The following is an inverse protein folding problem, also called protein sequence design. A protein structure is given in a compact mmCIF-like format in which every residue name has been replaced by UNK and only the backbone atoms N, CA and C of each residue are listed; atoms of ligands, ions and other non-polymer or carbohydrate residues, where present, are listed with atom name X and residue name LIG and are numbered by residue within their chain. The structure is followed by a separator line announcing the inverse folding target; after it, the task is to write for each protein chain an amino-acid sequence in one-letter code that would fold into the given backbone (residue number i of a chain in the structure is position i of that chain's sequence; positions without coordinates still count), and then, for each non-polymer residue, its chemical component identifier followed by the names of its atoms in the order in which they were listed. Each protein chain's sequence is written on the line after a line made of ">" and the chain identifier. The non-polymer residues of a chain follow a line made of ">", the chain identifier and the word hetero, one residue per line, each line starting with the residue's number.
data_IF_536226482602
#
_entry.id   IF_536226482602
#
_cell.length_a   1.000
_cell.length_b   1.000
_cell.length_c   1.000
_cell.angle_alpha   90.00
_cell.angle_beta   90.00
_cell.angle_gamma   90.00
#
_symmetry.space_group_name_H-M   'P 1'
#
loop_
_entity.id
_entity.type
_entity.pdbx_description
1 polymer ?
#
# COMPACT_ATOMS: atom_id res chain seq x y z
N UNK A 1 -15.97 20.44 65.26
CA UNK A 1 -17.16 20.70 63.51
C UNK A 1 -15.72 21.14 63.20
N UNK A 2 -14.73 20.84 62.60
CA UNK A 2 -14.03 21.16 61.92
C UNK A 2 -13.03 20.04 60.86
N UNK A 3 -13.09 18.67 61.36
CA UNK A 3 -12.77 17.83 60.44
C UNK A 3 -13.78 17.25 59.75
N UNK A 4 -15.18 17.34 59.75
CA UNK A 4 -16.23 16.65 58.86
C UNK A 4 -16.29 17.26 57.51
N UNK A 5 -15.60 18.76 57.63
CA UNK A 5 -15.41 20.14 56.26
C UNK A 5 -14.57 19.26 55.31
N UNK A 6 -13.40 18.83 55.50
CA UNK A 6 -12.35 18.62 54.71
C UNK A 6 -12.37 17.04 53.88
N UNK A 7 -13.88 15.80 54.47
CA UNK A 7 -13.73 15.43 53.71
C UNK A 7 -14.91 15.03 52.34
N UNK A 8 -15.81 16.16 52.61
CA UNK A 8 -16.62 16.36 51.85
C UNK A 8 -15.87 17.22 50.64
N UNK A 9 -14.71 18.14 50.78
CA UNK A 9 -14.13 19.19 50.14
C UNK A 9 -13.32 18.20 48.80
N UNK A 10 -12.75 17.03 49.32
CA UNK A 10 -12.05 16.03 48.41
C UNK A 10 -13.00 14.78 47.71
N UNK A 11 -14.02 15.14 48.33
CA UNK A 11 -14.59 14.36 47.13
C UNK A 11 -15.07 14.60 46.07
N UNK A 12 -15.54 15.95 46.19
CA UNK A 12 -15.98 16.90 45.17
C UNK A 12 -15.28 17.29 43.97
N UNK A 13 -13.70 17.09 44.49
CA UNK A 13 -12.45 17.38 43.65
C UNK A 13 -12.06 16.52 42.88
N UNK A 14 -12.80 15.25 43.05
CA UNK A 14 -13.01 14.22 41.94
C UNK A 14 -13.80 13.66 41.10
N UNK A 15 -15.08 14.26 40.75
CA UNK A 15 -15.69 14.27 40.18
C UNK A 15 -16.54 15.37 38.95
N UNK A 16 -15.43 15.47 38.66
CA UNK A 16 -14.75 16.33 37.49
C UNK A 16 -14.22 16.67 36.78
N UNK A 17 -13.86 15.70 36.06
CA UNK A 17 -12.97 15.40 34.52
C UNK A 17 -13.12 14.00 33.87
N UNK A 18 -14.75 13.89 33.60
CA UNK A 18 -15.48 13.16 32.53
C UNK A 18 -14.58 13.64 31.25
N UNK A 19 -13.71 13.88 30.77
CA UNK A 19 -13.32 14.23 29.53
C UNK A 19 -14.50 13.10 28.63
N UNK A 20 -14.81 13.76 28.12
CA UNK A 20 -15.85 12.83 27.30
C UNK A 20 -15.37 13.51 25.99
N UNK A 21 -14.37 12.45 25.13
CA UNK A 21 -13.16 12.22 24.41
C UNK A 21 -15.51 12.59 22.96
N UNK A 22 -14.60 13.38 22.76
CA UNK A 22 -15.90 14.07 21.23
C UNK A 22 -15.67 13.01 20.52
N UNK A 23 -15.89 11.67 20.50
CA UNK A 23 -16.08 11.30 19.27
C UNK A 23 -16.75 11.84 18.46
N UNK A 24 -15.84 12.59 17.19
CA UNK A 24 -15.95 12.99 16.05
C UNK A 24 -16.61 11.89 15.57
N UNK A 25 -18.12 12.32 15.31
CA UNK A 25 -19.11 11.42 13.95
C UNK A 25 -18.55 11.71 13.02
N UNK A 26 -17.76 10.72 12.25
CA UNK A 26 -17.18 11.03 10.97
C UNK A 26 -18.28 10.73 10.06
N UNK A 27 -19.03 12.22 9.43
CA UNK A 27 -19.79 11.59 8.18
C UNK A 27 -19.60 10.31 7.77
N UNK A 28 -20.34 9.45 7.15
CA UNK A 28 -20.10 8.57 6.17
C UNK A 28 -19.55 8.59 4.94
N UNK A 29 -18.24 8.90 4.58
CA UNK A 29 -18.00 9.11 3.49
C UNK A 29 -18.42 8.31 2.43
N UNK A 30 -19.43 8.76 1.84
CA UNK A 30 -20.37 8.81 0.49
C UNK A 30 -19.32 8.19 -0.51
N UNK A 31 -18.21 8.51 -0.45
CA UNK A 31 -17.46 8.55 -2.28
C UNK A 31 -17.80 7.00 -2.82
N UNK A 32 -17.50 5.98 -1.72
CA UNK A 32 -17.65 4.58 -2.22
C UNK A 32 -18.87 4.49 -2.90
N UNK A 33 -20.28 4.93 -2.63
CA UNK A 33 -21.22 4.76 -3.08
C UNK A 33 -21.47 5.51 -4.35
N UNK A 34 -21.30 6.71 -4.40
CA UNK A 34 -20.78 7.73 -5.69
C UNK A 34 -19.72 7.73 -6.58
N UNK A 35 -19.22 7.14 -6.46
CA UNK A 35 -17.55 6.67 -7.13
C UNK A 35 -17.77 5.78 -8.58
N UNK A 36 -18.26 6.64 -9.41
CA UNK A 36 -18.25 5.79 -10.75
C UNK A 36 -17.82 4.90 -11.28
N UNK A 37 -18.53 3.94 -11.67
CA UNK A 37 -18.03 2.36 -12.35
C UNK A 37 -17.18 1.79 -11.06
N UNK A 38 -17.60 2.09 -9.69
CA UNK A 38 -17.71 0.80 -8.64
C UNK A 38 -18.84 -0.18 -9.05
N UNK A 39 -18.52 -1.41 -9.31
CA UNK A 39 -19.05 -2.77 -8.87
C UNK A 39 -20.15 -3.00 -6.94
N UNK A 40 -21.49 -3.14 -7.02
CA UNK A 40 -21.70 -3.19 -6.02
C UNK A 40 -20.72 -4.08 -4.64
N UNK A 41 -19.91 -4.92 -5.23
CA UNK A 41 -19.06 -5.96 -4.64
C UNK A 41 -17.96 -4.78 -3.99
N UNK A 42 -17.21 -4.15 -4.78
CA UNK A 42 -16.33 -3.32 -4.45
C UNK A 42 -16.80 -2.10 -3.52
N UNK A 43 -18.15 -1.52 -3.76
CA UNK A 43 -18.51 -0.67 -2.55
C UNK A 43 -18.82 -1.28 -1.23
N UNK A 44 -19.13 -2.51 -1.38
CA UNK A 44 -19.53 -3.17 -0.15
C UNK A 44 -17.88 -3.55 0.90
N UNK A 45 -16.68 -3.66 -0.28
CA UNK A 45 -15.35 -3.98 0.57
C UNK A 45 -14.55 -2.54 0.78
N UNK A 46 -14.67 -1.71 0.07
CA UNK A 46 -14.57 -0.37 0.02
C UNK A 46 -15.15 0.46 1.28
N UNK A 47 -16.57 -0.16 2.20
CA UNK A 47 -17.40 0.51 3.31
C UNK A 47 -16.81 -0.55 4.75
N UNK A 48 -16.00 -1.69 4.29
CA UNK A 48 -15.76 -2.68 5.43
C UNK A 48 -15.31 -2.31 6.11
N UNK A 49 -14.33 -1.81 6.31
CA UNK A 49 -13.25 -1.32 7.06
C UNK A 49 -13.18 0.64 7.49
N UNK A 50 -13.67 0.65 8.10
CA UNK A 50 -13.12 2.53 9.10
C UNK A 50 -11.66 3.02 8.55
N UNK A 51 -11.86 3.79 7.47
CA UNK A 51 -10.84 4.45 6.68
C UNK A 51 -10.37 3.95 6.09
N UNK A 52 -10.76 2.63 5.36
CA UNK A 52 -10.42 2.44 3.88
C UNK A 52 -10.67 2.66 2.99
N UNK A 53 -12.13 3.19 2.75
CA UNK A 53 -12.82 4.28 1.72
C UNK A 53 -11.71 5.21 1.28
N UNK A 54 -10.88 5.77 2.63
CA UNK A 54 -10.26 7.02 2.15
C UNK A 54 -8.99 6.67 1.46
N UNK A 55 -8.46 5.71 2.14
CA UNK A 55 -7.34 5.39 1.59
C UNK A 55 -7.34 4.28 0.14
N UNK A 56 -8.35 3.78 -0.10
CA UNK A 56 -8.62 3.58 -1.57
C UNK A 56 -9.29 4.67 -2.56
N UNK A 57 -9.81 6.02 -2.49
CA UNK A 57 -10.22 7.08 -2.99
C UNK A 57 -8.99 7.79 -3.58
N UNK A 58 -7.72 7.75 -2.05
CA UNK A 58 -6.22 8.36 -2.72
C UNK A 58 -5.65 8.00 -3.38
N UNK A 59 -5.21 6.69 -3.46
CA UNK A 59 -5.02 5.57 -4.04
C UNK A 59 -5.21 5.31 -5.54
N UNK A 60 -6.50 5.49 -5.88
CA UNK A 60 -7.32 5.78 -7.24
C UNK A 60 -6.21 6.75 -7.88
N UNK A 61 -6.81 8.12 -6.82
CA UNK A 61 -6.43 9.36 -7.21
C UNK A 61 -4.69 9.45 -7.64
N UNK A 62 -4.50 8.91 -7.07
CA UNK A 62 -2.89 8.94 -6.82
C UNK A 62 -2.43 8.59 -8.35
N UNK A 63 -2.77 7.06 -8.49
CA UNK A 63 -2.44 6.02 -9.98
C UNK A 63 -3.12 6.87 -10.93
N UNK A 64 -4.25 7.11 -10.94
CA UNK A 64 -4.70 8.18 -12.43
C UNK A 64 -3.66 9.27 -12.54
N UNK A 65 -3.10 10.08 -11.62
CA UNK A 65 -2.47 11.68 -11.80
C UNK A 65 -0.90 10.85 -11.95
N UNK A 66 -0.84 9.89 -11.16
CA UNK A 66 0.49 9.55 -12.26
C UNK A 66 0.58 8.83 -13.50
N UNK A 67 -0.58 8.02 -13.83
CA UNK A 67 -0.98 7.45 -15.23
C UNK A 67 -0.74 8.54 -16.58
N UNK A 68 -1.75 9.73 -15.90
CA UNK A 68 -1.46 10.89 -16.28
C UNK A 68 -0.14 11.26 -17.11
N UNK A 69 0.80 11.16 -15.93
CA UNK A 69 1.99 12.02 -16.41
C UNK A 69 2.82 10.67 -17.08
N UNK A 70 2.57 9.63 -16.69
CA UNK A 70 3.41 8.74 -17.31
C UNK A 70 2.97 8.37 -19.33
N UNK A 71 1.94 8.99 -19.39
CA UNK A 71 1.42 9.28 -20.78
C UNK A 71 0.98 10.75 -21.45
N UNK A 72 1.55 11.78 -20.74
CA UNK A 72 1.56 12.83 -21.21
C UNK A 72 1.74 12.81 -22.89
N UNK A 73 2.56 12.35 -23.22
CA UNK A 73 3.48 12.73 -24.55
C UNK A 73 2.81 11.77 -25.29
N UNK A 74 1.67 10.52 -25.20
CA UNK A 74 1.85 9.69 -25.55
C UNK A 74 0.13 10.01 -26.73
N UNK A 75 0.12 8.99 -27.64
CA UNK A 75 -1.56 9.05 -28.53
C UNK A 75 -2.52 8.84 -27.21
N UNK A 76 -2.58 8.02 -26.94
CA UNK A 76 -3.04 7.65 -25.44
C UNK A 76 -2.49 8.08 -24.42
N UNK A 77 -3.22 9.25 -23.39
CA UNK A 77 -2.91 9.86 -22.12
C UNK A 77 -3.52 9.89 -20.98
N UNK A 78 -4.30 8.46 -21.13
CA UNK A 78 -4.66 7.94 -19.61
C UNK A 78 -6.04 9.07 -19.32
N UNK A 79 -5.94 9.80 -20.25
CA UNK A 79 -7.72 10.48 -20.22
C UNK A 79 -8.98 9.66 -19.78
N UNK A 80 -9.88 10.28 -19.39
CA UNK A 80 -11.50 9.67 -19.41
C UNK A 80 -12.42 9.47 -20.52
N UNK A 81 -11.72 8.90 -21.29
CA UNK A 81 -12.31 9.15 -22.63
C UNK A 81 -13.70 8.48 -22.61
N UNK A 82 -14.88 9.27 -22.27
CA UNK A 82 -16.05 8.61 -21.66
C UNK A 82 -16.20 8.07 -21.29
N UNK A 83 -15.36 6.92 -20.05
CA UNK A 83 -15.23 5.98 -19.47
C UNK A 83 -16.19 6.36 -18.38
N UNK A 84 -17.40 5.59 -18.13
CA UNK A 84 -18.32 5.52 -16.87
C UNK A 84 -17.53 5.05 -15.58
N UNK A 85 -16.27 4.54 -16.06
CA UNK A 85 -15.66 3.83 -14.58
C UNK A 85 -14.08 4.55 -14.40
N UNK A 86 -13.51 5.21 -12.91
CA UNK A 86 -12.31 5.35 -12.45
C UNK A 86 -11.74 4.04 -12.96
N UNK A 87 -11.63 2.81 -12.64
CA UNK A 87 -10.53 1.83 -12.80
C UNK A 87 -10.59 1.51 -14.02
N UNK A 88 -10.61 1.71 -15.02
CA UNK A 88 -10.93 0.85 -16.57
C UNK A 88 -10.84 2.58 -17.50
N UNK A 89 -9.23 2.62 -17.80
CA UNK A 89 -9.03 3.48 -18.51
C UNK A 89 -8.45 3.60 -20.26
N UNK A 90 -9.06 2.32 -20.53
CA UNK A 90 -8.48 1.89 -21.71
C UNK A 90 -9.18 0.57 -22.29
N UNK A 91 -9.33 0.21 -23.05
CA UNK A 91 -10.22 -1.12 -23.77
C UNK A 91 -9.80 -2.52 -22.81
N UNK A 92 -10.15 -3.56 -22.90
CA UNK A 92 -10.17 -4.60 -22.31
C UNK A 92 -9.29 -4.94 -23.33
N UNK A 93 -7.48 -6.04 -22.97
CA UNK A 93 -7.51 -6.80 -23.95
C UNK A 93 -5.85 -5.91 -24.46
N UNK A 94 -5.74 -4.47 -24.04
CA UNK A 94 -4.82 -3.97 -24.76
C UNK A 94 -3.53 -3.63 -23.55
N UNK A 95 -2.67 -3.21 -24.07
CA UNK A 95 -1.27 -2.95 -23.44
C UNK A 95 -1.33 -1.83 -22.33
N UNK A 96 -2.47 -0.60 -22.78
CA UNK A 96 -2.78 0.11 -22.03
C UNK A 96 -3.79 -0.24 -20.49
N UNK A 97 -4.44 -0.91 -21.00
CA UNK A 97 -5.34 -1.76 -19.67
C UNK A 97 -4.63 -2.60 -19.32
N UNK A 98 -3.54 -3.30 -19.17
CA UNK A 98 -2.99 -3.93 -18.46
C UNK A 98 -1.98 -3.22 -17.74
N UNK A 99 -1.53 -2.16 -18.39
CA UNK A 99 -0.75 -1.14 -17.23
C UNK A 99 -1.43 -0.29 -16.30
N UNK A 100 -2.52 0.34 -16.78
CA UNK A 100 -3.30 0.86 -15.92
C UNK A 100 -3.80 -0.23 -14.21
N UNK A 101 -4.58 -1.18 -15.05
CA UNK A 101 -5.02 -2.18 -13.89
C UNK A 101 -3.59 -2.62 -12.75
N UNK A 102 -2.73 -3.03 -13.64
CA UNK A 102 -1.26 -3.00 -12.79
C UNK A 102 -1.19 -1.67 -11.57
N UNK A 103 -0.97 -0.66 -12.55
CA UNK A 103 -0.48 0.79 -11.80
C UNK A 103 -2.10 1.32 -10.94
N UNK A 104 -3.45 0.97 -10.48
CA UNK A 104 -4.20 1.28 -9.89
C UNK A 104 -4.03 0.19 -8.93
N UNK A 105 -3.61 -1.02 -9.26
CA UNK A 105 -3.56 -2.23 -8.01
C UNK A 105 -2.75 -1.63 -6.98
N UNK A 106 -1.75 -1.24 -7.98
CA UNK A 106 0.12 -0.89 -6.89
C UNK A 106 -0.83 0.41 -5.92
N UNK A 107 -1.01 1.48 -6.65
CA UNK A 107 -1.67 2.51 -5.88
C UNK A 107 -2.50 2.70 -4.77
N UNK A 108 -3.79 1.68 -5.16
CA UNK A 108 -4.09 1.33 -3.82
C UNK A 108 -3.99 0.73 -2.93
N UNK A 109 -3.13 -0.41 -2.86
CA UNK A 109 -2.01 -0.94 -1.88
C UNK A 109 -1.15 -0.05 -1.15
N UNK A 110 -0.49 0.68 -2.21
CA UNK A 110 0.74 1.58 -1.73
C UNK A 110 0.06 2.76 -0.44
N UNK A 111 -1.43 3.33 -0.98
CA UNK A 111 -2.45 4.07 0.00
C UNK A 111 -2.70 3.21 1.22
N UNK A 112 -3.42 2.35 0.76
CA UNK A 112 -3.65 1.34 2.05
C UNK A 112 -2.52 1.08 3.11
N UNK A 113 -1.44 0.49 2.63
CA UNK A 113 -0.12 0.59 3.54
C UNK A 113 0.31 1.88 4.08
N UNK A 114 0.50 3.07 3.47
CA UNK A 114 0.95 3.74 4.42
C UNK A 114 -0.28 4.76 5.36
N UNK A 115 -1.85 3.98 5.15
CA UNK A 115 -2.36 4.68 6.09
C UNK A 115 -2.77 4.03 7.26
N UNK A 116 -2.15 2.30 7.09
CA UNK A 116 -2.00 1.45 8.22
C UNK A 116 -0.79 2.10 9.20
N UNK A 117 -0.06 2.72 8.30
CA UNK A 117 1.43 3.24 9.61
C UNK A 117 0.70 4.77 9.82
N UNK A 118 -0.22 5.60 9.08
CA UNK A 118 -0.67 6.63 9.57
C UNK A 118 -2.07 6.23 11.25
N UNK A 119 -2.22 5.22 11.10
CA UNK A 119 -3.49 4.70 11.54
C UNK A 119 -4.78 5.09 10.98
N UNK A 120 -4.93 5.51 10.22
CA UNK A 120 -5.97 5.91 9.34
C UNK A 120 -6.80 4.61 9.22
N UNK A 121 -6.52 3.66 8.80
CA UNK A 121 -7.38 2.62 8.91
C UNK A 121 -7.43 1.24 10.36
N UNK A 122 -8.58 1.08 10.71
CA UNK A 122 -8.48 0.53 12.34
C UNK A 122 -8.11 -0.93 11.89
N UNK A 123 -8.25 -1.93 10.65
CA UNK A 123 -7.77 -3.23 11.28
C UNK A 123 -6.38 -3.40 10.93
N UNK A 124 -5.34 -2.39 10.59
CA UNK A 124 -4.23 -2.91 10.58
C UNK A 124 -3.17 -1.95 11.56
N UNK A 125 -2.19 -3.02 11.64
CA UNK A 125 -0.85 -1.68 11.96
C UNK A 125 0.37 -1.44 11.41
N UNK A 126 1.34 -0.82 11.94
CA UNK A 126 2.99 -1.53 11.24
C UNK A 126 3.36 -2.68 10.91
N UNK A 127 4.13 -3.23 9.92
CA UNK A 127 4.36 -4.34 9.71
C UNK A 127 5.45 -4.49 11.07
N UNK A 128 5.55 -5.56 11.76
CA UNK A 128 6.44 -6.19 12.26
C UNK A 128 7.28 -7.25 10.99
N UNK A 129 8.58 -5.98 11.37
CA UNK A 129 9.65 -6.92 10.89
C UNK A 129 10.82 -7.22 11.64
N UNK A 130 11.37 -8.93 11.30
CA UNK A 130 11.72 -9.32 11.87
C UNK A 130 13.31 -8.87 12.40
N UNK A 131 13.58 -8.83 13.54
CA UNK A 131 15.12 -8.53 13.91
C UNK A 131 16.00 -9.00 13.02
N UNK A 132 16.94 -8.66 12.32
CA UNK A 132 18.19 -9.09 11.72
C UNK A 132 18.96 -9.53 12.82
N UNK A 133 20.06 -10.54 13.39
CA UNK A 133 20.49 -10.95 13.63
C UNK A 133 21.61 -9.83 14.32
N UNK A 134 22.10 -10.55 15.40
CA UNK A 134 22.90 -9.60 16.49
C UNK A 134 24.40 -9.30 15.75
N UNK A 135 24.45 -7.89 15.53
CA UNK A 135 25.83 -7.71 15.46
C UNK A 135 25.51 -6.33 14.79
N UNK A 136 25.21 -5.76 14.33
CA UNK A 136 24.76 -4.23 13.99
C UNK A 136 24.74 -3.26 15.28
N UNK A 137 24.97 -1.66 15.08
CA UNK A 137 24.79 -0.67 15.78
C UNK A 137 23.43 0.13 16.09
N UNK A 138 23.05 -0.07 14.44
CA UNK A 138 21.93 0.51 14.49
C UNK A 138 20.42 -0.66 14.64
N UNK A 139 19.24 -0.13 14.85
CA UNK A 139 18.22 -1.12 15.39
C UNK A 139 17.01 -0.43 14.50
N UNK A 140 15.74 -1.54 14.09
CA UNK A 140 14.99 -1.58 13.27
C UNK A 140 13.66 -0.73 14.52
N UNK A 141 13.57 0.63 14.30
CA UNK A 141 12.90 1.19 14.64
C UNK A 141 11.90 2.27 14.48
N UNK A 142 10.38 2.39 14.58
CA UNK A 142 9.69 3.00 13.98
C UNK A 142 8.54 2.26 12.81
N UNK A 143 7.99 2.32 12.68
CA UNK A 143 6.39 2.08 11.98
C UNK A 143 7.06 1.98 10.61
N UNK A 144 6.97 0.19 10.09
CA UNK A 144 7.12 0.32 8.75
C UNK A 144 5.72 -0.22 8.14
N UNK A 145 5.81 -0.03 6.89
CA UNK A 145 4.89 0.21 6.39
C UNK A 145 4.19 -1.27 5.86
N UNK A 146 2.96 -1.36 5.83
CA UNK A 146 2.29 -2.74 6.26
C UNK A 146 1.63 -3.44 4.89
N UNK A 147 3.07 -3.83 3.80
CA UNK A 147 2.43 -3.73 2.45
C UNK A 147 1.50 -5.09 2.36
N UNK A 148 1.73 -6.29 3.33
CA UNK A 148 0.59 -7.28 3.27
C UNK A 148 -0.38 -7.22 3.17
N UNK A 149 -1.11 -5.83 4.27
CA UNK A 149 -2.23 -5.75 4.31
C UNK A 149 -2.59 -5.20 2.81
N UNK A 150 -2.03 -3.73 2.75
CA UNK A 150 -2.63 -3.15 1.68
C UNK A 150 -2.29 -3.75 0.16
N UNK A 151 -1.91 -4.98 -0.10
CA UNK A 151 -1.96 -5.63 -1.09
C UNK A 151 -2.93 -6.74 -1.28
N UNK A 152 -3.22 -7.41 0.31
CA UNK A 152 -4.05 -8.10 0.59
C UNK A 152 -5.66 -7.19 0.02
N UNK A 153 -5.75 -6.03 0.47
CA UNK A 153 -7.12 -4.96 0.50
C UNK A 153 -7.43 -5.02 -1.04
N UNK A 154 -6.23 -4.75 -1.67
CA UNK A 154 -5.95 -3.78 -2.83
C UNK A 154 -6.68 -5.12 -3.93
N UNK A 155 -6.17 -6.17 -3.70
CA UNK A 155 -6.29 -7.38 -4.29
C UNK A 155 -7.86 -7.69 -5.05
N UNK A 156 -8.44 -7.74 -3.47
CA UNK A 156 -9.66 -8.06 -3.23
C UNK A 156 -10.69 -6.74 -3.49
N UNK A 157 -10.49 -5.98 -3.62
CA UNK A 157 -10.98 -4.92 -3.96
C UNK A 157 -11.05 -4.61 -5.61
N UNK A 158 -10.12 -4.81 -6.38
CA UNK A 158 -10.29 -4.96 -7.59
C UNK A 158 -10.13 -6.19 -8.35
N UNK A 159 -10.45 -7.03 -8.01
CA UNK A 159 -11.01 -8.69 -8.22
C UNK A 159 -12.62 -8.63 -7.70
N UNK A 160 -13.07 -7.70 -7.21
CA UNK A 160 -14.10 -8.01 -6.71
C UNK A 160 -15.67 -8.44 -7.47
N UNK A 161 -15.95 -9.71 -7.04
CA UNK A 161 -17.28 -9.84 -7.99
C UNK A 161 -16.65 -10.71 -10.04
N UNK A 162 -14.93 -10.87 -9.97
CA UNK A 162 -14.66 -11.31 -10.97
C UNK A 162 -14.51 -13.06 -11.05
N UNK A 163 -15.32 -13.69 -11.75
CA UNK A 163 -15.37 -14.92 -11.87
C UNK A 163 -13.77 -15.40 -12.64
N UNK A 164 -13.58 -16.77 -12.04
CA UNK A 164 -12.36 -17.72 -13.03
C UNK A 164 -12.53 -17.80 -14.60
N UNK A 165 -14.06 -17.86 -14.86
CA UNK A 165 -14.44 -18.41 -16.42
C UNK A 165 -14.24 -17.51 -17.16
N UNK A 166 -13.41 -16.50 -17.47
CA UNK A 166 -12.97 -15.83 -18.81
C UNK A 166 -11.91 -15.49 -18.77
N UNK A 167 -11.44 -15.94 -20.19
CA UNK A 167 -9.57 -15.63 -20.16
C UNK A 167 -9.07 -14.17 -19.86
N UNK A 168 -10.24 -12.74 -19.86
CA UNK A 168 -10.42 -11.72 -19.78
C UNK A 168 -9.97 -11.31 -18.13
N UNK A 169 -10.65 -12.04 -17.70
CA UNK A 169 -10.39 -12.21 -16.07
C UNK A 169 -9.32 -12.97 -15.49
N UNK A 170 -8.82 -13.96 -16.27
CA UNK A 170 -7.47 -14.42 -15.88
C UNK A 170 -6.70 -13.27 -16.33
N UNK A 171 -6.51 -12.66 -17.45
CA UNK A 171 -5.62 -11.61 -17.76
C UNK A 171 -5.22 -10.48 -16.81
N UNK A 172 -6.68 -9.86 -16.28
CA UNK A 172 -7.05 -9.15 -15.10
C UNK A 172 -6.30 -9.35 -13.94
N UNK A 173 -6.33 -10.65 -13.83
CA UNK A 173 -5.83 -11.23 -12.40
C UNK A 173 -4.74 -10.96 -12.52
N UNK A 174 -3.52 -11.30 -13.69
CA UNK A 174 -2.30 -11.33 -13.99
C UNK A 174 -1.87 -9.93 -13.84
N UNK A 175 -2.52 -8.92 -14.36
CA UNK A 175 -2.06 -7.62 -14.80
C UNK A 175 -2.36 -6.84 -13.13
N UNK A 176 -2.97 -7.55 -12.11
CA UNK A 176 -3.34 -7.21 -10.67
C UNK A 176 -2.15 -7.79 -10.20
N UNK A 177 -1.73 -8.98 -9.82
CA UNK A 177 -0.68 -8.86 -9.38
C UNK A 177 0.68 -8.67 -10.09
N UNK A 178 0.69 -8.18 -11.07
CA UNK A 178 2.25 -7.68 -11.48
C UNK A 178 2.14 -6.55 -10.89
N UNK A 179 0.79 -5.37 -10.71
CA UNK A 179 1.14 -4.56 -9.82
C UNK A 179 1.49 -4.21 -8.40
N UNK A 180 0.86 -5.81 -7.67
CA UNK A 180 1.36 -5.76 -6.52
C UNK A 180 2.18 -6.06 -6.44
N UNK A 181 3.07 -6.91 -6.87
CA UNK A 181 4.54 -7.44 -6.76
C UNK A 181 5.14 -6.42 -6.74
N UNK A 182 5.36 -5.24 -7.54
CA UNK A 182 5.97 -4.09 -7.59
C UNK A 182 5.96 -3.42 -6.41
N UNK A 183 4.99 -2.95 -5.52
CA UNK A 183 5.44 -2.86 -4.06
C UNK A 183 5.72 -3.77 -3.32
N UNK A 184 5.56 -5.23 -3.18
CA UNK A 184 6.33 -6.08 -2.40
C UNK A 184 8.02 -6.13 -2.88
N UNK A 185 8.51 -5.94 -4.00
CA UNK A 185 9.83 -6.35 -4.46
C UNK A 185 10.76 -4.75 -4.09
N UNK A 186 10.13 -3.75 -4.01
CA UNK A 186 10.34 -2.40 -4.24
C UNK A 186 10.68 -1.72 -3.00
N UNK A 187 10.24 -2.15 -1.95
CA UNK A 187 10.32 -1.52 -0.59
C UNK A 187 11.63 -0.95 0.09
N UNK A 188 10.99 0.13 -0.01
CA UNK A 188 12.79 1.10 1.01
C UNK A 188 13.05 0.78 2.18
N UNK A 189 14.14 0.50 2.49
CA UNK A 189 14.41 1.35 3.97
C UNK A 189 15.01 2.59 3.96
N UNK A 190 14.21 3.20 5.01
CA UNK A 190 14.46 4.54 6.01
C UNK A 190 14.86 4.86 6.98
N UNK A 191 16.32 5.06 7.25
CA UNK A 191 17.48 5.39 8.33
C UNK A 191 16.91 6.88 8.96
N UNK A 192 16.98 7.04 10.28
CA UNK A 192 17.24 8.37 11.46
C UNK A 192 18.75 8.15 11.60
N UNK A 193 19.62 9.05 11.09
CA UNK A 193 20.84 9.13 11.48
C UNK A 193 20.80 10.15 13.04
N UNK A 194 22.19 9.85 14.03
CA UNK A 194 22.02 10.48 14.77
C UNK A 194 22.85 11.94 14.82
N UNK A 195 22.76 12.94 15.88
CA UNK A 195 23.57 14.33 15.86
C UNK A 195 25.47 14.04 15.62
N UNK A 196 25.87 12.87 15.95
CA UNK A 196 27.14 11.76 15.56
C UNK A 196 27.55 11.70 13.87
N UNK A 197 26.37 11.69 13.33
CA UNK A 197 26.64 11.19 11.83
C UNK A 197 26.09 9.46 12.15
N UNK A 198 26.04 9.09 12.76
CA UNK A 198 25.70 7.69 13.00
C UNK A 198 24.56 6.77 12.50
N UNK A 199 23.82 5.99 11.90
CA UNK A 199 22.42 5.94 12.26
C UNK A 199 21.95 5.27 13.24
N UNK A 200 20.92 5.14 13.72
CA UNK A 200 20.52 4.94 15.03
C UNK A 200 19.47 4.31 14.88
N UNK A 201 18.57 4.47 14.08
CA UNK A 201 17.07 3.15 13.33
C UNK A 201 17.24 3.52 12.18
N UNK A 202 16.05 2.24 11.52
CA UNK A 202 15.72 2.12 10.43
C UNK A 202 14.14 1.33 10.32
N UNK A 203 13.24 1.44 9.25
CA UNK A 203 12.11 1.37 9.13
C UNK A 203 12.10 0.98 7.78
N UNK A 204 11.10 0.12 7.11
CA UNK A 204 10.42 0.03 5.88
C UNK A 204 9.56 0.72 5.56
N UNK A 205 9.31 1.31 3.93
CA UNK A 205 9.24 2.25 3.38
C UNK A 205 8.42 2.12 1.98
N UNK A 206 7.87 2.69 1.27
CA UNK A 206 7.37 2.78 -0.16
C UNK A 206 8.45 3.67 -0.60
N UNK A 207 8.76 3.31 -2.25
CA UNK A 207 9.97 4.23 -2.69
C UNK A 207 8.40 5.62 -3.23
N UNK A 208 8.45 6.47 -3.96
CA UNK A 208 8.06 7.41 -4.44
C UNK A 208 6.75 7.17 -5.39
N UNK A 209 5.50 7.52 -5.53
CA UNK A 209 4.47 7.22 -6.39
C UNK A 209 4.99 6.97 -7.69
N UNK A 210 5.68 8.07 -8.34
CA UNK A 210 6.18 8.55 -9.63
C UNK A 210 7.19 7.09 -9.84
N UNK A 211 8.21 6.31 -8.83
CA UNK A 211 8.95 5.19 -8.79
C UNK A 211 8.11 4.07 -9.10
N UNK A 212 7.22 4.01 -8.55
CA UNK A 212 6.19 2.70 -8.44
C UNK A 212 5.34 2.69 -9.90
N UNK A 213 4.74 4.03 -10.37
CA UNK A 213 4.51 3.79 -11.66
C UNK A 213 5.22 3.38 -12.95
N UNK A 214 6.66 4.11 -13.17
CA UNK A 214 7.56 3.79 -13.83
C UNK A 214 8.07 2.24 -13.54
N UNK A 215 8.14 1.48 -12.52
CA UNK A 215 8.15 0.33 -12.24
C UNK A 215 7.00 -0.79 -12.83
N UNK A 216 6.14 -0.54 -12.84
CA UNK A 216 4.46 -1.13 -13.15
C UNK A 216 4.84 -0.96 -14.59
N UNK A 217 4.91 0.48 -15.50
CA UNK A 217 5.30 0.29 -16.75
C UNK A 217 6.08 -0.60 -17.23
N UNK A 218 7.29 -0.73 -16.27
CA UNK A 218 8.38 -1.72 -16.96
C UNK A 218 7.77 -3.13 -17.05
N UNK A 219 7.19 -3.40 -16.01
CA UNK A 219 6.79 -4.81 -15.51
C UNK A 219 5.46 -5.22 -16.38
N UNK A 220 4.98 -4.14 -16.97
CA UNK A 220 3.93 -4.65 -17.76
C UNK A 220 4.21 -4.63 -19.73
N UNK A 221 5.24 -4.01 -19.50
CA UNK A 221 6.07 -4.31 -21.12
C UNK A 221 6.19 -5.59 -21.42
N UNK A 222 7.49 -5.92 -20.61
CA UNK A 222 7.74 -7.19 -20.93
C UNK A 222 6.70 -8.14 -20.94
N UNK A 223 6.64 -8.85 -22.16
CA UNK A 223 5.83 -9.66 -22.77
C UNK A 223 4.94 -10.78 -21.98
N UNK A 224 4.23 -11.16 -22.45
CA UNK A 224 3.52 -12.08 -21.95
C UNK A 224 3.58 -13.90 -22.21
N UNK A 225 4.65 -14.39 -22.11
CA UNK A 225 5.55 -15.45 -22.17
C UNK A 225 6.09 -16.15 -21.28
N UNK A 226 6.02 -15.50 -20.30
CA UNK A 226 6.93 -16.12 -18.73
C UNK A 226 6.52 -15.66 -17.24
N UNK A 227 4.84 -15.38 -17.65
CA UNK A 227 4.20 -15.65 -16.30
C UNK A 227 3.34 -16.47 -15.84
N UNK A 228 3.61 -17.73 -16.50
CA UNK A 228 2.52 -18.69 -16.03
C UNK A 228 4.19 -19.68 -15.72
N UNK A 229 4.07 -19.18 -13.98
CA UNK A 229 4.92 -20.09 -13.06
C UNK A 229 4.40 -21.54 -13.39
N UNK A 230 5.44 -22.67 -14.59
CA UNK A 230 5.36 -23.79 -14.95
C UNK A 230 5.80 -24.38 -13.30
N UNK A 231 5.60 -25.01 -12.61
CA UNK A 231 5.29 -25.32 -10.71
C UNK A 231 6.87 -26.16 -11.23
N UNK A 232 6.99 -26.61 -12.19
CA UNK A 232 8.74 -27.06 -12.30
C UNK A 232 9.98 -25.90 -13.00
N UNK A 233 9.31 -24.65 -13.01
CA UNK A 233 10.60 -23.37 -13.10
C UNK A 233 10.18 -22.62 -12.34
N UNK A 234 10.25 -23.07 -10.60
CA UNK A 234 10.91 -22.85 -9.52
C UNK A 234 12.40 -22.27 -10.36
N UNK A 235 12.87 -21.19 -10.91
CA UNK A 235 14.02 -20.43 -11.37
C UNK A 235 15.12 -20.67 -10.63
N UNK A 236 15.86 -21.90 -10.88
CA UNK A 236 17.02 -21.34 -10.22
C UNK A 236 17.49 -20.67 -10.49
N UNK A 237 17.49 -19.39 -9.96
CA UNK A 237 18.26 -18.48 -9.91
C UNK A 237 19.50 -18.81 -8.79
N UNK A 238 20.54 -19.56 -9.56
CA UNK A 238 21.72 -20.31 -8.74
C UNK A 238 22.31 -18.87 -8.38
N UNK A 239 21.40 -18.09 -6.96
CA UNK A 239 22.72 -18.18 -6.13
C UNK A 239 23.07 -19.51 -5.84
N UNK A 240 24.29 -19.73 -6.23
CA UNK A 240 24.86 -20.60 -5.73
C UNK A 240 24.73 -20.68 -3.89
N UNK A 241 24.43 -22.19 -3.42
CA UNK A 241 24.28 -22.15 -1.94
C UNK A 241 25.78 -21.41 -1.40
N UNK A 242 26.52 -20.45 -1.21
CA UNK A 242 27.36 -20.51 -0.32
C UNK A 242 26.26 -20.47 1.25
N UNK A 243 26.25 -21.19 1.90
CA UNK A 243 25.43 -21.33 3.28
C UNK A 243 25.10 -19.94 3.61
N UNK A 244 24.23 -20.02 3.99
CA UNK A 244 23.78 -18.09 4.54
C UNK A 244 22.00 -18.09 4.62
N UNK A 245 21.41 -18.21 5.84
CA UNK A 245 20.35 -17.91 6.20
C UNK A 245 19.81 -16.69 6.34
N UNK A 246 18.56 -15.76 5.60
CA UNK A 246 17.84 -14.81 5.79
C UNK A 246 18.88 -13.44 5.70
N UNK A 247 19.93 -13.37 5.65
CA UNK A 247 21.10 -12.12 6.04
C UNK A 247 21.86 -11.67 4.96
N UNK A 248 21.46 -12.45 3.89
CA UNK A 248 22.20 -11.99 2.47
C UNK A 248 21.13 -11.12 1.95
N UNK A 249 19.62 -11.08 2.29
CA UNK A 249 18.95 -9.85 1.88
C UNK A 249 19.09 -8.59 2.56
N UNK A 250 20.06 -8.29 2.80
CA UNK A 250 20.80 -6.83 2.96
C UNK A 250 21.74 -6.51 2.25
N UNK A 251 22.47 -7.51 1.76
CA UNK A 251 24.18 -6.96 0.97
C UNK A 251 23.91 -6.45 -0.50
N UNK A 252 23.15 -5.99 -0.91
CA UNK A 252 22.86 -5.47 -2.24
C UNK A 252 21.67 -4.50 -2.33
N UNK A 253 21.53 -3.97 -1.43
CA UNK A 253 20.50 -2.80 -0.82
C UNK A 253 21.50 -1.37 -1.06
N UNK A 254 21.12 -0.71 -2.53
CA UNK A 254 21.81 0.97 -2.76
C UNK A 254 23.26 1.11 -2.84
N UNK A 255 23.71 1.13 -3.79
CA UNK A 255 25.14 1.81 -4.38
C UNK A 255 24.70 3.28 -4.48
N UNK A 256 23.50 3.84 -4.96
CA UNK A 256 22.74 5.02 -5.06
C UNK A 256 21.91 5.50 -4.63
N UNK A 257 20.91 5.03 -3.53
CA UNK A 257 19.69 6.00 -3.29
C UNK A 257 19.27 5.77 -1.41
N UNK A 258 20.23 6.23 -1.28
CA UNK A 258 20.19 6.64 0.52
C UNK A 258 19.63 7.80 0.23
N UNK A 259 18.03 7.78 0.18
CA UNK A 259 17.49 9.36 0.65
C UNK A 259 17.68 10.05 2.18
N UNK A 260 18.83 10.33 2.24
CA UNK A 260 18.94 11.37 3.60
C UNK A 260 18.32 12.29 3.36
N UNK A 261 17.03 12.35 3.95
CA UNK A 261 16.17 14.13 4.46
C UNK A 261 16.54 14.24 5.75
#
# INVERSE_FOLDING_TARGET
>A
MKFFTVLISFVLLCWSSTSIAKKTSRRPNLWCQKAPGLSSSQRKLCQRVPGLQTAIKKGIEKGLSECEREFQWNRWNCSLLGEKSLLRRAPDGTKEAAFTTALLSASIAFSIAKACTAKDVTECSCEGVKRPMRGRSWKWRGCSVNVRFGTYSAERFMLSGKSNNTEMNTIMKQNVRVGLEVLKENRVVKCTVGNTGKVKSCHLTLPPSKKSAELSKQSTTRQPGSLLPDESEKIHIIYKPLGGTVADIMAKDQRDHLWCT
#
